data_IF_883730001932
#
_entry.id   IF_883730001932
#
_cell.length_a   1.000
_cell.length_b   1.000
_cell.length_c   1.000
_cell.angle_alpha   90.00
_cell.angle_beta   90.00
_cell.angle_gamma   90.00
#
_symmetry.space_group_name_H-M   'P 1'
#
loop_
_entity.id
_entity.type
_entity.pdbx_description
1 polymer ?
#
# COMPACT_ATOMS: atom_id res chain seq x y z
N UNK A 1 28.16 9.56 16.65
CA UNK A 1 27.10 9.06 15.45
C UNK A 1 26.63 7.59 16.06
N UNK A 2 24.97 8.05 16.30
CA UNK A 2 24.23 7.01 16.67
C UNK A 2 23.80 6.09 15.70
N UNK A 3 24.50 4.64 15.97
CA UNK A 3 23.94 3.31 15.15
C UNK A 3 24.12 2.57 15.57
N UNK A 4 23.24 1.90 15.60
CA UNK A 4 22.11 0.64 15.89
C UNK A 4 22.93 -0.66 14.81
N UNK A 5 23.05 -1.73 16.07
CA UNK A 5 23.92 -2.88 15.97
C UNK A 5 22.50 -3.91 15.24
N UNK A 6 22.54 -4.40 13.91
CA UNK A 6 22.16 -5.55 13.16
C UNK A 6 22.45 -6.76 12.96
N UNK A 7 21.71 -7.64 12.66
CA UNK A 7 22.51 -8.91 12.01
C UNK A 7 22.78 -8.53 10.60
N UNK A 8 23.71 -9.63 10.04
CA UNK A 8 23.75 -9.88 8.80
C UNK A 8 22.95 -10.19 7.75
N UNK A 9 22.66 -9.42 6.52
CA UNK A 9 21.25 -10.03 5.75
C UNK A 9 21.71 -11.16 5.48
N UNK A 10 20.45 -12.39 5.50
CA UNK A 10 20.77 -13.10 4.50
C UNK A 10 19.26 -13.91 3.50
N UNK A 11 19.06 -12.95 2.86
CA UNK A 11 17.76 -12.67 1.97
C UNK A 11 16.62 -13.05 2.30
N UNK A 12 16.61 -13.43 3.28
CA UNK A 12 15.11 -14.04 3.97
C UNK A 12 14.17 -12.28 4.58
N UNK A 13 12.89 -12.22 4.40
CA UNK A 13 12.11 -11.15 4.80
C UNK A 13 12.97 -10.51 6.37
N UNK A 14 13.05 -9.05 6.47
CA UNK A 14 13.81 -8.44 7.52
C UNK A 14 13.08 -8.11 8.53
N UNK A 15 12.10 -7.97 9.16
CA UNK A 15 11.52 -7.28 10.22
C UNK A 15 12.24 -6.55 11.39
N UNK A 16 11.77 -5.43 11.16
CA UNK A 16 12.57 -4.61 12.31
C UNK A 16 11.14 -4.07 13.12
N UNK A 17 11.48 -4.06 14.67
CA UNK A 17 10.34 -3.73 15.52
C UNK A 17 10.50 -2.01 15.91
N UNK A 18 9.56 -1.40 15.98
CA UNK A 18 9.81 0.19 16.68
C UNK A 18 8.75 -0.64 17.51
N UNK A 19 9.21 -0.15 19.27
CA UNK A 19 8.76 -0.28 20.13
C UNK A 19 8.18 1.06 20.89
N UNK A 20 7.05 1.28 21.84
CA UNK A 20 7.02 2.69 22.82
C UNK A 20 6.19 3.61 21.25
N UNK A 21 5.60 3.19 20.62
CA UNK A 21 5.12 4.15 19.28
C UNK A 21 3.62 4.32 19.98
N UNK A 22 3.08 4.43 21.26
CA UNK A 22 1.73 3.78 21.16
C UNK A 22 0.71 5.32 21.62
N UNK A 23 1.84 5.84 22.14
CA UNK A 23 1.62 7.43 22.30
C UNK A 23 1.89 8.34 21.33
N UNK A 24 0.95 9.33 20.95
CA UNK A 24 1.40 10.32 20.02
C UNK A 24 1.25 10.39 18.49
N UNK A 25 1.87 8.93 18.22
CA UNK A 25 2.28 8.57 16.92
C UNK A 25 1.17 8.86 16.04
N UNK A 26 -0.01 7.98 16.55
CA UNK A 26 -1.11 7.32 15.48
C UNK A 26 -1.49 8.71 15.06
N UNK A 27 -1.44 9.73 15.57
CA UNK A 27 -2.25 11.22 15.70
C UNK A 27 -1.89 12.37 14.86
N UNK A 28 -0.11 12.26 15.33
CA UNK A 28 0.79 13.29 14.79
C UNK A 28 1.11 13.08 13.38
N UNK A 29 0.86 11.80 12.70
CA UNK A 29 1.52 11.52 11.55
C UNK A 29 1.10 12.21 10.47
N UNK A 30 1.98 13.13 9.77
CA UNK A 30 1.38 13.83 8.87
C UNK A 30 1.14 12.31 7.25
N UNK A 31 0.53 13.25 5.98
CA UNK A 31 0.63 12.23 4.90
C UNK A 31 2.14 12.79 4.15
N UNK A 32 3.09 12.70 4.63
CA UNK A 32 4.35 12.70 4.03
C UNK A 32 4.57 11.28 2.81
N UNK A 33 4.47 12.41 1.36
CA UNK A 33 4.67 11.17 -0.03
C UNK A 33 3.13 10.46 -0.41
N UNK A 34 1.74 11.21 0.46
CA UNK A 34 0.45 10.45 0.15
C UNK A 34 0.61 8.99 1.05
N UNK A 35 1.65 8.30 1.71
CA UNK A 35 1.61 7.25 3.02
C UNK A 35 0.60 7.19 3.93
N UNK A 36 -0.52 6.64 3.24
CA UNK A 36 -1.62 6.74 4.88
C UNK A 36 -1.22 5.74 5.43
N UNK A 37 -2.57 5.61 6.53
CA UNK A 37 -2.44 4.87 7.71
C UNK A 37 -1.78 2.98 7.59
N UNK A 38 -1.00 2.49 8.26
CA UNK A 38 -0.38 1.30 8.29
C UNK A 38 -1.76 0.41 8.66
N UNK A 39 -1.84 -1.05 8.41
CA UNK A 39 -2.26 -1.96 8.72
C UNK A 39 -2.39 -2.13 10.15
N UNK A 40 -3.52 -2.63 11.66
CA UNK A 40 -2.89 -2.46 12.55
C UNK A 40 -4.33 -3.82 13.17
N UNK A 41 -3.63 -4.48 13.91
CA UNK A 41 -4.35 -5.51 14.39
C UNK A 41 -4.22 -5.60 15.94
N UNK A 42 -5.59 -6.19 16.88
CA UNK A 42 -5.22 -6.06 18.11
C UNK A 42 -5.15 -7.79 18.26
N UNK A 43 -4.25 -7.71 19.13
CA UNK A 43 -3.93 -9.13 19.23
C UNK A 43 -4.06 -9.22 20.86
N UNK A 44 -4.94 -10.25 21.53
CA UNK A 44 -5.00 -11.05 22.42
C UNK A 44 -4.34 -12.05 22.70
N UNK A 45 -3.60 -12.29 24.29
CA UNK A 45 -3.45 -13.51 24.72
C UNK A 45 -4.57 -14.36 25.47
N UNK A 46 -4.21 -15.57 25.07
CA UNK A 46 -5.33 -16.82 25.05
C UNK A 46 -4.52 -18.10 25.92
N UNK A 47 -4.90 -18.45 26.54
CA UNK A 47 -3.97 -19.93 26.84
C UNK A 47 -4.56 -20.93 26.66
N UNK A 48 -5.97 -21.10 26.13
CA UNK A 48 -7.03 -22.24 25.22
C UNK A 48 -6.41 -22.15 23.96
N UNK A 49 -6.03 -21.25 23.23
CA UNK A 49 -5.55 -21.09 21.43
C UNK A 49 -4.20 -21.58 21.65
N UNK A 50 -4.36 -22.99 20.45
CA UNK A 50 -2.95 -23.47 20.53
C UNK A 50 -2.04 -22.36 20.61
N UNK A 51 -1.49 -21.10 19.95
CA UNK A 51 -0.55 -20.15 19.45
C UNK A 51 -0.86 -19.37 21.11
N UNK A 52 -1.46 -19.56 21.69
CA UNK A 52 -1.31 -18.74 23.07
C UNK A 52 -1.84 -17.27 22.75
N UNK A 53 -2.67 -16.90 21.63
CA UNK A 53 -2.70 -16.06 21.15
C UNK A 53 -3.91 -15.67 20.22
N UNK A 54 -4.28 -15.10 20.10
CA UNK A 54 -5.29 -14.56 18.61
C UNK A 54 -5.56 -13.41 18.47
N UNK A 55 -6.33 -13.31 17.23
CA UNK A 55 -6.49 -11.87 16.52
C UNK A 55 -8.06 -11.52 16.22
N UNK A 56 -8.24 -10.42 17.28
CA UNK A 56 -9.36 -9.74 17.32
C UNK A 56 -10.11 -9.13 16.51
N UNK A 57 -9.42 -8.33 16.06
CA UNK A 57 -9.54 -7.28 15.15
C UNK A 57 -8.24 -6.85 13.86
N UNK A 58 -8.72 -6.49 13.19
CA UNK A 58 -7.97 -6.46 11.97
C UNK A 58 -8.26 -4.69 11.50
N UNK A 59 -7.38 -3.69 11.23
CA UNK A 59 -8.01 -2.74 10.49
C UNK A 59 -7.20 -2.26 9.32
N UNK A 60 -7.86 -2.28 7.99
CA UNK A 60 -7.03 -1.91 7.04
C UNK A 60 -6.68 -0.97 6.55
N UNK A 61 -5.16 -0.60 6.18
CA UNK A 61 -4.22 0.31 6.00
C UNK A 61 -5.10 0.95 5.10
N UNK A 62 -4.96 2.40 4.77
CA UNK A 62 -4.82 3.32 3.74
C UNK A 62 -4.47 3.00 2.19
N UNK A 63 -5.67 2.85 1.25
CA UNK A 63 -5.34 2.73 0.02
C UNK A 63 -5.18 3.72 -0.89
N UNK A 64 -4.47 3.86 -1.89
CA UNK A 64 -4.37 4.91 -2.77
C UNK A 64 -5.93 6.39 -3.54
N UNK A 65 -6.27 5.30 -3.38
CA UNK A 65 -8.21 6.18 -3.94
C UNK A 65 -8.41 6.41 -2.52
N UNK A 66 -7.98 6.67 -1.13
CA UNK A 66 -8.93 6.67 -0.08
C UNK A 66 -7.87 8.51 0.57
N UNK A 67 -6.16 8.27 -0.18
CA UNK A 67 -5.14 9.43 0.39
C UNK A 67 -5.90 10.26 -0.82
N UNK A 68 -5.66 9.97 -2.28
CA UNK A 68 -6.30 10.64 -2.92
C UNK A 68 -7.43 11.55 -2.84
N UNK A 69 -8.69 10.95 -2.38
CA UNK A 69 -9.64 11.70 -2.23
C UNK A 69 -9.58 12.85 -1.16
N UNK A 70 -8.81 12.48 0.29
CA UNK A 70 -8.12 13.50 1.48
C UNK A 70 -7.42 15.11 0.21
N UNK A 71 -7.08 14.65 -0.67
CA UNK A 71 -6.37 15.24 -1.60
C UNK A 71 -7.30 16.17 -2.60
N UNK A 72 -8.43 15.83 -2.69
CA UNK A 72 -9.70 15.88 -3.21
C UNK A 72 -10.02 15.58 -4.86
N UNK A 73 -9.35 14.44 -5.11
CA UNK A 73 -8.92 13.49 -6.33
C UNK A 73 -10.09 12.17 -6.31
N UNK A 74 -11.04 11.99 -6.32
CA UNK A 74 -12.31 10.97 -6.49
C UNK A 74 -11.30 9.83 -7.66
N UNK A 75 -11.97 8.81 -7.19
CA UNK A 75 -11.36 7.52 -7.99
C UNK A 75 -12.25 7.41 -8.99
N UNK A 76 -13.27 7.92 -9.52
CA UNK A 76 -14.05 8.26 -10.96
C UNK A 76 -13.76 9.10 -11.58
N UNK A 77 -13.13 10.39 -11.19
CA UNK A 77 -12.93 11.08 -11.86
C UNK A 77 -11.44 10.99 -12.49
N UNK A 78 -10.92 10.45 -11.69
CA UNK A 78 -9.41 10.06 -12.19
C UNK A 78 -9.18 8.51 -13.31
N UNK A 79 -10.06 7.91 -13.02
CA UNK A 79 -10.74 6.70 -13.67
C UNK A 79 -11.51 7.18 -15.20
N UNK A 80 -12.07 8.18 -15.40
CA UNK A 80 -12.82 8.85 -16.17
C UNK A 80 -11.70 9.13 -17.14
N UNK A 81 -10.71 10.06 -16.18
CA UNK A 81 -9.38 10.91 -17.05
C UNK A 81 -8.32 9.61 -17.65
N UNK A 82 -8.30 8.69 -17.30
CA UNK A 82 -7.39 8.16 -17.67
C UNK A 82 -7.94 7.32 -18.50
N UNK A 83 -8.95 6.33 -18.92
CA UNK A 83 -9.79 6.38 -20.02
C UNK A 83 -9.71 7.28 -21.28
N UNK A 84 -9.71 8.73 -21.14
CA UNK A 84 -10.06 9.31 -22.09
C UNK A 84 -8.96 9.71 -23.15
N UNK A 85 -7.91 9.83 -22.10
CA UNK A 85 -6.38 9.49 -22.53
C UNK A 85 -6.01 8.52 -23.33
N UNK A 86 -6.20 7.32 -22.41
CA UNK A 86 -6.40 6.02 -23.25
C UNK A 86 -7.36 6.06 -24.66
N UNK A 87 -8.47 6.28 -24.89
CA UNK A 87 -9.14 6.38 -26.01
C UNK A 87 -8.24 7.06 -26.88
N UNK A 88 -8.07 8.48 -26.94
CA UNK A 88 -7.14 8.87 -27.43
C UNK A 88 -5.86 8.79 -27.83
N UNK A 89 -4.95 7.99 -27.39
CA UNK A 89 -3.72 7.32 -27.82
C UNK A 89 -4.09 5.85 -28.77
N UNK A 90 -5.73 5.31 -28.26
CA UNK A 90 -5.94 4.23 -29.57
C UNK A 90 -6.32 5.01 -31.12
N UNK A 91 -6.61 6.16 -31.00
CA UNK A 91 -7.46 6.81 -32.04
C UNK A 91 -5.97 7.44 -33.09
N UNK A 92 -5.35 7.48 -32.16
CA UNK A 92 -3.79 7.94 -32.73
C UNK A 92 -2.60 7.05 -33.20
N UNK A 93 -3.02 5.36 -33.18
CA UNK A 93 -2.16 4.30 -33.25
C UNK A 93 -1.31 4.23 -32.40
N UNK A 94 -1.19 5.39 -31.09
CA UNK A 94 -0.32 4.76 -30.19
C UNK A 94 -0.08 3.72 -29.32
N UNK A 95 -1.37 3.23 -29.13
CA UNK A 95 -1.43 2.16 -28.32
C UNK A 95 -3.12 1.03 -28.82
N UNK A 96 -2.02 -0.20 -28.73
CA UNK A 96 -3.08 -1.17 -29.04
C UNK A 96 -4.01 -1.45 -28.44
N UNK A 97 -5.53 -1.52 -28.87
CA UNK A 97 -7.18 -1.74 -27.92
C UNK A 97 -6.30 -3.13 -26.60
N UNK A 98 -5.81 -4.04 -26.72
CA UNK A 98 -5.77 -5.07 -25.78
C UNK A 98 -5.22 -4.31 -24.82
N UNK A 99 -3.72 -3.86 -25.40
CA UNK A 99 -2.69 -2.96 -24.31
C UNK A 99 -3.58 -2.35 -23.49
N UNK A 100 -4.21 -1.09 -24.41
CA UNK A 100 -4.65 0.01 -23.19
C UNK A 100 -6.12 -0.93 -22.45
N UNK A 101 -6.61 -1.96 -22.31
CA UNK A 101 -8.07 -2.16 -21.82
C UNK A 101 -6.90 -3.30 -20.92
N UNK A 102 -5.54 -3.41 -20.40
CA UNK A 102 -4.68 -4.37 -19.56
C UNK A 102 -4.32 -2.96 -18.69
N UNK A 103 -3.51 -1.99 -19.41
CA UNK A 103 -3.20 -0.67 -18.56
C UNK A 103 -4.48 0.04 -17.87
N UNK A 104 -5.72 0.23 -18.69
CA UNK A 104 -6.69 0.37 -17.46
C UNK A 104 -7.62 -1.14 -16.50
N UNK A 105 -7.30 -1.41 -16.42
CA UNK A 105 -7.12 -2.43 -15.44
C UNK A 105 -5.78 -2.10 -14.14
N UNK A 106 -4.74 -2.39 -15.03
CA UNK A 106 -3.95 -2.42 -13.64
C UNK A 106 -3.61 -0.81 -13.10
N UNK A 107 -4.03 0.36 -13.99
CA UNK A 107 -4.53 1.85 -13.15
C UNK A 107 -5.40 1.69 -11.96
N UNK A 108 -6.52 0.64 -12.20
CA UNK A 108 -7.61 0.54 -11.57
C UNK A 108 -7.28 0.24 -10.11
N UNK A 109 -6.64 -1.00 -10.62
CA UNK A 109 -5.89 -2.49 -9.06
C UNK A 109 -5.49 -1.19 -8.74
N UNK A 110 -4.43 -0.49 -9.09
CA UNK A 110 -3.30 0.88 -8.53
C UNK A 110 -4.14 1.53 -7.50
N UNK A 111 -5.43 2.14 -7.99
CA UNK A 111 -5.87 3.13 -6.76
C UNK A 111 -6.11 2.57 -5.99
N UNK A 112 -6.62 0.65 -5.89
CA UNK A 112 -7.42 0.19 -5.03
C UNK A 112 -6.21 -0.53 -4.10
N UNK A 113 -5.25 -0.31 -4.32
CA UNK A 113 -4.01 -0.89 -3.83
C UNK A 113 -3.57 -0.14 -2.69
N UNK A 114 -2.60 -0.67 -1.44
CA UNK A 114 -2.54 -0.32 -0.48
C UNK A 114 -1.33 1.20 -0.97
N UNK A 115 -0.93 1.90 -0.16
CA UNK A 115 -0.01 2.72 -0.24
C UNK A 115 1.58 2.71 0.16
N UNK A 116 1.52 1.41 0.31
CA UNK A 116 3.53 1.26 0.48
C UNK A 116 3.64 0.03 -0.29
N UNK A 117 4.99 0.48 -0.24
CA UNK A 117 5.22 -0.77 -1.36
C UNK A 117 5.76 -1.99 -1.56
N UNK A 118 5.11 -2.91 -2.27
CA UNK A 118 5.33 -4.36 -2.41
C UNK A 118 6.66 -4.83 -2.79
N UNK A 119 7.35 -5.23 -1.45
CA UNK A 119 8.88 -5.78 -1.56
C UNK A 119 8.40 -7.26 -2.46
N UNK A 120 7.25 -7.90 -3.01
CA UNK A 120 7.79 -9.07 -3.70
C UNK A 120 8.08 -8.89 -5.41
N UNK A 121 7.12 -7.52 -5.85
CA UNK A 121 7.37 -7.36 -7.00
C UNK A 121 8.98 -6.58 -7.46
N UNK A 122 9.62 -6.20 -6.34
CA UNK A 122 11.03 -5.79 -6.67
C UNK A 122 11.97 -7.34 -6.90
N UNK A 123 12.01 -8.70 -6.61
CA UNK A 123 12.47 -9.71 -6.54
C UNK A 123 12.63 -10.05 -7.89
N UNK A 124 11.51 -10.20 -8.72
CA UNK A 124 10.76 -10.81 -10.22
C UNK A 124 11.96 -9.84 -11.46
N UNK A 125 13.02 -9.34 -11.20
CA UNK A 125 14.16 -9.12 -12.18
C UNK A 125 15.59 -9.49 -11.33
N UNK A 126 15.82 -11.27 -11.44
CA UNK A 126 16.96 -11.57 -11.54
C UNK A 126 16.45 -12.98 -12.25
#
# INVERSE_FOLDING_TARGET
>A
MDTLPLHDLNGKPYYLGVFLTGAYQDIMGDLHNLFGRVNEAHVFLDEDEDSGYYIEETIEGTTMEKVLALVQYTGTDLKRKMKSQVESAIKEDRLRPNEAMRLLGEYEKGLKGYTYLDLKKVRKKG
#
